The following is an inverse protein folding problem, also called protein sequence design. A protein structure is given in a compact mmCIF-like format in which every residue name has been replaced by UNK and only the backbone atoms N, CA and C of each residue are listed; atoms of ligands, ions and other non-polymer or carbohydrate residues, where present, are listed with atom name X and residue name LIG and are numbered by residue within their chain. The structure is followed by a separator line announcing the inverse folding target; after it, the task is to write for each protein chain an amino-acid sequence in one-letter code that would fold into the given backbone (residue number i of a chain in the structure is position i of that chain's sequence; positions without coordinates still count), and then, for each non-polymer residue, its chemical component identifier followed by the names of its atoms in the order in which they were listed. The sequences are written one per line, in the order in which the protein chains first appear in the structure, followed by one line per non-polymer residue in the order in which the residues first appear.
data_IF_537684298159
#
_entry.id   IF_537684298159
#
_cell.length_a   1.000
_cell.length_b   1.000
_cell.length_c   1.000
_cell.angle_alpha   90.00
_cell.angle_beta   90.00
_cell.angle_gamma   90.00
#
_symmetry.space_group_name_H-M   'P 1'
#
loop_
_entity.id
_entity.type
_entity.pdbx_description
1 polymer ?
#
# COMPACT_ATOMS: atom_id res chain seq x y z
N UNK A 1 -46.93 -21.58 15.92
CA UNK A 1 -46.52 -20.09 17.16
C UNK A 1 -46.26 -18.98 16.03
N UNK A 2 -47.26 -18.14 15.90
CA UNK A 2 -47.01 -17.16 14.58
C UNK A 2 -46.12 -16.09 15.84
N UNK A 3 -44.83 -15.35 14.99
CA UNK A 3 -44.24 -14.62 15.90
C UNK A 3 -44.62 -13.14 15.21
N UNK A 4 -44.93 -12.10 16.25
CA UNK A 4 -45.94 -11.19 15.14
C UNK A 4 -44.65 -10.21 14.92
N UNK A 5 -44.79 -9.75 13.40
CA UNK A 5 -43.69 -8.93 12.47
C UNK A 5 -43.29 -7.57 13.11
N UNK A 6 -43.69 -7.27 14.58
CA UNK A 6 -43.55 -6.23 15.10
C UNK A 6 -41.72 -6.04 15.76
N UNK A 7 -41.20 -7.66 15.87
CA UNK A 7 -40.34 -7.99 16.59
C UNK A 7 -38.77 -7.66 15.41
N UNK A 8 -38.75 -7.72 14.28
CA UNK A 8 -37.88 -7.91 13.36
C UNK A 8 -37.87 -6.49 13.38
N UNK A 9 -38.68 -5.40 13.16
CA UNK A 9 -38.73 -3.92 13.09
C UNK A 9 -37.44 -3.35 13.74
N UNK A 10 -37.09 -3.60 14.96
CA UNK A 10 -36.63 -2.93 16.24
C UNK A 10 -35.31 -3.21 16.41
N UNK A 11 -35.15 -4.58 15.11
CA UNK A 11 -33.18 -4.82 15.35
C UNK A 11 -32.48 -4.08 14.10
N UNK A 12 -33.00 -3.50 13.10
CA UNK A 12 -32.64 -2.95 12.01
C UNK A 12 -32.24 -1.66 12.06
N UNK A 13 -32.99 -0.71 13.07
CA UNK A 13 -32.32 0.55 13.32
C UNK A 13 -31.29 0.98 14.36
N UNK A 14 -30.60 -0.15 14.79
CA UNK A 14 -29.63 -0.35 15.63
C UNK A 14 -28.46 0.22 14.47
N UNK A 15 -28.14 -0.37 13.31
CA UNK A 15 -26.52 -0.70 12.57
C UNK A 15 -26.71 0.71 11.38
N UNK A 16 -27.82 1.56 11.74
CA UNK A 16 -27.42 2.81 10.62
C UNK A 16 -27.72 4.12 12.03
N UNK A 17 -27.59 4.38 13.15
CA UNK A 17 -27.06 5.28 14.20
C UNK A 17 -25.58 5.73 13.48
N UNK A 18 -25.91 7.92 12.83
CA UNK A 18 -24.72 7.69 12.52
C UNK A 18 -24.31 8.64 13.60
N UNK A 19 -22.57 8.64 13.15
CA UNK A 19 -22.12 8.56 14.64
C UNK A 19 -21.92 9.67 14.91
N UNK A 20 -22.12 10.86 14.37
CA UNK A 20 -21.93 12.14 14.50
C UNK A 20 -23.55 12.49 15.79
N UNK A 21 -24.09 11.74 15.67
CA UNK A 21 -25.27 12.27 16.72
C UNK A 21 -24.98 12.11 18.34
N UNK A 22 -23.60 11.24 18.54
CA UNK A 22 -23.09 11.67 19.85
C UNK A 22 -22.26 12.82 19.95
N UNK A 23 -22.19 13.90 19.14
CA UNK A 23 -21.71 15.43 19.52
C UNK A 23 -22.83 16.09 20.11
N UNK A 24 -22.93 15.99 21.39
CA UNK A 24 -23.61 17.32 22.03
C UNK A 24 -24.65 17.02 23.46
N UNK A 25 -24.23 16.03 24.38
CA UNK A 25 -24.90 16.34 25.71
C UNK A 25 -23.85 16.72 26.33
N UNK A 26 -24.67 18.33 26.66
CA UNK A 26 -23.88 18.76 27.42
C UNK A 26 -23.39 18.33 28.70
N UNK A 27 -22.28 18.50 28.56
CA UNK A 27 -21.83 17.71 29.82
C UNK A 27 -21.70 18.71 31.06
N UNK A 28 -23.18 19.22 31.62
CA UNK A 28 -23.06 19.74 32.42
C UNK A 28 -22.88 18.66 33.61
N UNK A 29 -21.76 19.55 34.48
CA UNK A 29 -21.26 19.27 35.77
C UNK A 29 -22.03 17.92 36.67
N UNK A 30 -21.45 17.09 37.00
CA UNK A 30 -21.10 16.87 38.02
C UNK A 30 -20.11 15.49 37.72
N UNK A 31 -18.51 15.42 37.82
CA UNK A 31 -17.88 14.23 38.21
C UNK A 31 -16.11 14.84 38.01
N UNK A 32 -16.22 15.42 39.28
CA UNK A 32 -14.60 16.20 39.17
C UNK A 32 -13.85 15.49 39.63
N UNK A 33 -13.83 14.70 39.34
CA UNK A 33 -12.88 13.70 38.86
C UNK A 33 -11.91 13.87 38.18
N UNK A 34 -10.44 14.40 38.45
CA UNK A 34 -9.64 14.66 37.74
C UNK A 34 -8.90 13.82 37.04
N UNK A 35 -8.81 12.63 37.43
CA UNK A 35 -7.93 11.52 37.36
C UNK A 35 -8.69 11.15 36.40
N UNK A 36 -10.67 10.65 36.25
CA UNK A 36 -10.84 9.77 35.17
C UNK A 36 -10.76 11.31 33.52
N UNK A 37 -10.93 12.47 33.81
CA UNK A 37 -10.60 13.22 33.10
C UNK A 37 -8.98 13.38 32.61
N UNK A 38 -8.18 13.03 33.15
CA UNK A 38 -6.73 13.03 32.96
C UNK A 38 -6.31 11.78 31.77
N UNK A 39 -7.19 10.70 32.27
CA UNK A 39 -7.58 9.62 31.83
C UNK A 39 -7.98 9.28 30.46
N UNK A 40 -9.29 10.25 30.54
CA UNK A 40 -9.94 10.28 28.85
C UNK A 40 -8.60 11.05 27.76
N UNK A 41 -8.22 12.15 28.43
CA UNK A 41 -7.63 13.16 27.60
C UNK A 41 -6.08 12.36 27.00
N UNK A 42 -6.00 11.67 27.88
CA UNK A 42 -4.58 10.78 27.37
C UNK A 42 -4.97 9.72 26.55
N UNK A 43 -5.99 8.68 26.86
CA UNK A 43 -6.41 7.82 25.96
C UNK A 43 -6.97 8.36 24.18
N UNK A 44 -7.54 9.65 24.17
CA UNK A 44 -7.68 10.27 23.26
C UNK A 44 -6.72 10.70 22.37
N UNK A 45 -5.60 10.84 22.96
CA UNK A 45 -4.25 11.55 22.40
C UNK A 45 -3.80 9.94 22.27
N UNK A 46 -3.39 8.91 22.74
CA UNK A 46 -3.07 8.05 21.96
C UNK A 46 -3.59 7.52 21.24
N UNK A 47 -5.46 7.36 21.01
CA UNK A 47 -6.14 7.10 19.74
C UNK A 47 -5.82 7.21 18.88
N UNK A 48 -5.02 9.16 18.71
CA UNK A 48 -5.05 9.97 17.44
C UNK A 48 -3.34 9.28 17.02
N UNK A 49 -2.78 9.42 18.02
CA UNK A 49 -1.22 8.76 17.63
C UNK A 49 -1.33 7.43 16.84
N UNK A 50 -2.03 6.68 17.28
CA UNK A 50 -2.40 4.80 16.81
C UNK A 50 -2.81 5.07 15.20
N UNK A 51 -3.95 6.18 15.22
CA UNK A 51 -4.61 6.12 14.14
C UNK A 51 -3.28 6.99 13.13
N UNK A 52 -2.64 7.88 13.51
CA UNK A 52 -1.49 8.72 12.52
C UNK A 52 -0.56 7.23 12.30
N UNK A 53 -0.55 6.80 13.33
CA UNK A 53 0.67 5.50 13.28
C UNK A 53 0.39 4.84 12.01
N UNK A 54 -0.93 3.95 12.14
CA UNK A 54 -1.61 3.37 11.13
C UNK A 54 -1.76 3.85 9.69
N UNK A 55 -2.10 4.98 9.82
CA UNK A 55 -2.07 5.91 8.69
C UNK A 55 -0.36 5.90 8.10
N UNK A 56 0.47 6.25 8.54
CA UNK A 56 1.87 6.19 8.00
C UNK A 56 2.28 4.92 7.85
N UNK A 57 1.91 3.78 8.26
CA UNK A 57 2.37 1.99 7.98
C UNK A 57 1.77 2.01 6.13
N UNK A 58 0.57 1.91 6.43
CA UNK A 58 -0.62 2.14 5.11
C UNK A 58 0.35 2.96 3.80
N UNK A 59 0.82 4.01 4.11
CA UNK A 59 1.56 4.99 3.45
C UNK A 59 2.96 4.31 3.28
N UNK A 60 3.88 4.00 4.17
CA UNK A 60 4.92 2.59 3.98
C UNK A 60 4.74 1.82 2.43
N UNK A 61 3.72 0.67 3.28
CA UNK A 61 3.27 -0.03 2.67
C UNK A 61 3.55 0.06 1.06
N UNK A 62 2.45 1.11 0.73
CA UNK A 62 1.92 1.85 -0.73
C UNK A 62 2.59 1.87 -1.60
N UNK A 63 3.78 2.65 -1.01
CA UNK A 63 4.72 3.37 -1.76
C UNK A 63 6.04 2.44 -2.02
N UNK A 64 6.14 1.31 -1.22
CA UNK A 64 7.08 0.54 -0.95
C UNK A 64 6.52 -0.66 -2.17
N UNK A 65 5.88 -1.18 -2.04
CA UNK A 65 4.99 -1.71 -3.17
C UNK A 65 5.03 -1.12 -4.83
N UNK A 66 4.74 0.03 -4.67
CA UNK A 66 4.46 0.76 -6.05
C UNK A 66 5.99 1.17 -6.26
N UNK A 67 6.85 1.41 -5.40
CA UNK A 67 8.13 0.88 -5.70
C UNK A 67 9.02 -0.08 -6.50
N UNK A 68 8.60 -1.16 -5.66
CA UNK A 68 9.56 -2.34 -5.81
C UNK A 68 8.34 -2.97 -6.92
N UNK A 69 7.48 -2.92 -7.19
CA UNK A 69 6.27 -2.94 -8.23
C UNK A 69 7.24 -2.23 -9.28
N UNK A 70 7.98 -1.10 -9.79
CA UNK A 70 8.59 -0.39 -10.81
C UNK A 70 9.80 -0.99 -11.28
N UNK A 71 10.47 -1.27 -9.94
CA UNK A 71 12.15 -1.88 -10.65
C UNK A 71 11.89 -3.45 -11.03
N UNK A 72 10.97 -4.15 -10.33
CA UNK A 72 10.65 -5.63 -10.93
C UNK A 72 10.42 -5.62 -12.72
N UNK A 73 9.36 -4.13 -12.96
CA UNK A 73 8.95 -4.18 -14.29
C UNK A 73 9.86 -3.81 -15.28
N UNK A 74 10.85 -2.56 -14.79
CA UNK A 74 12.04 -2.36 -15.28
C UNK A 74 13.16 -3.37 -15.87
N UNK A 75 13.36 -4.11 -14.91
CA UNK A 75 14.23 -5.40 -15.30
C UNK A 75 13.21 -6.61 -16.19
N UNK A 76 12.30 -6.42 -16.13
CA UNK A 76 10.84 -7.64 -17.21
C UNK A 76 11.07 -6.66 -18.33
N UNK A 77 10.81 -5.31 -18.95
CA UNK A 77 10.71 -4.77 -20.11
C UNK A 77 12.51 -4.78 -20.85
N UNK A 78 13.62 -5.21 -20.22
CA UNK A 78 14.73 -5.67 -21.15
C UNK A 78 14.60 -6.83 -21.79
N UNK A 79 13.80 -8.13 -21.32
CA UNK A 79 13.11 -8.62 -22.22
C UNK A 79 12.18 -8.61 -23.43
N UNK A 80 11.37 -7.64 -23.18
CA UNK A 80 10.75 -7.02 -24.30
C UNK A 80 11.37 -6.30 -25.45
N UNK A 81 12.50 -5.95 -25.09
CA UNK A 81 13.55 -5.12 -26.07
C UNK A 81 13.91 -5.85 -26.93
N UNK A 82 13.89 -7.18 -26.87
CA UNK A 82 14.51 -8.26 -27.62
C UNK A 82 13.30 -8.35 -28.81
N UNK A 83 12.38 -8.40 -27.91
CA UNK A 83 11.34 -9.20 -28.97
C UNK A 83 10.64 -8.17 -29.65
N UNK A 84 10.93 -6.85 -29.40
CA UNK A 84 10.00 -5.96 -30.38
C UNK A 84 11.27 -4.63 -30.97
N UNK A 85 12.18 -5.40 -31.38
CA UNK A 85 13.39 -4.32 -31.78
C UNK A 85 13.18 -3.17 -32.53
N UNK A 86 11.95 -3.59 -33.28
CA UNK A 86 11.42 -2.40 -34.00
C UNK A 86 10.66 -0.86 -33.31
N UNK A 87 10.41 -1.42 -31.84
CA UNK A 87 9.95 -0.92 -30.76
C UNK A 87 10.69 -0.32 -29.75
N UNK A 88 12.00 -0.73 -30.16
CA UNK A 88 13.58 -0.76 -28.95
C UNK A 88 13.07 1.06 -28.43
N UNK A 89 12.88 1.96 -28.90
CA UNK A 89 13.21 2.80 -28.70
C UNK A 89 11.86 3.40 -27.19
N UNK A 90 10.83 2.55 -27.93
CA UNK A 90 9.46 3.11 -26.77
C UNK A 90 9.88 2.67 -25.28
N UNK A 91 10.25 1.03 -25.62
CA UNK A 91 11.16 0.18 -24.32
C UNK A 91 11.76 0.67 -23.69
N UNK A 92 13.37 1.00 -24.03
CA UNK A 92 13.69 2.47 -23.35
C UNK A 92 13.08 3.16 -22.60
N UNK A 93 12.31 4.43 -23.43
CA UNK A 93 11.39 5.25 -22.69
C UNK A 93 10.91 4.92 -22.15
N UNK A 94 9.94 3.89 -21.77
CA UNK A 94 9.51 3.05 -20.71
C UNK A 94 10.13 2.79 -19.52
N UNK A 95 11.06 2.16 -19.60
CA UNK A 95 12.09 1.82 -18.48
C UNK A 95 12.82 3.23 -17.88
N UNK A 96 13.04 4.15 -18.30
CA UNK A 96 13.95 4.83 -17.87
C UNK A 96 12.40 6.00 -17.17
N UNK A 97 11.02 5.72 -17.82
CA UNK A 97 10.10 6.16 -17.21
C UNK A 97 9.61 5.47 -15.86
N UNK A 98 9.93 4.41 -15.81
CA UNK A 98 9.42 3.74 -14.57
C UNK A 98 10.60 3.45 -13.68
N UNK A 99 12.13 3.98 -14.13
CA UNK A 99 13.20 3.85 -12.75
C UNK A 99 13.15 4.98 -12.11
N UNK A 100 12.53 6.26 -13.01
CA UNK A 100 12.49 8.06 -12.44
C UNK A 100 11.18 8.03 -11.59
N UNK A 101 10.36 6.92 -12.26
CA UNK A 101 9.10 7.26 -11.02
C UNK A 101 9.38 6.18 -10.00
N UNK A 102 10.21 5.53 -10.05
CA UNK A 102 10.13 4.44 -8.65
C UNK A 102 11.87 5.77 -7.87
N UNK A 103 12.17 6.33 -8.42
CA UNK A 103 12.97 7.28 -7.59
C UNK A 103 12.47 8.35 -7.01
N UNK A 104 11.87 9.39 -7.78
CA UNK A 104 10.81 9.69 -7.52
C UNK A 104 10.07 9.57 -5.90
N UNK A 105 9.49 8.17 -6.09
CA UNK A 105 8.51 7.57 -5.08
C UNK A 105 9.28 7.40 -3.83
N UNK A 106 10.38 6.64 -4.24
CA UNK A 106 11.59 6.80 -3.10
C UNK A 106 12.66 7.64 -2.17
N UNK A 107 12.30 8.89 -2.92
CA UNK A 107 12.99 10.30 -2.28
C UNK A 107 11.49 10.79 -1.48
N UNK A 108 10.51 10.33 -2.12
CA UNK A 108 8.91 11.05 -1.78
C UNK A 108 8.75 10.13 -0.19
N UNK A 109 9.28 8.94 0.25
CA UNK A 109 9.28 7.91 1.47
C UNK A 109 10.59 8.27 2.28
N UNK A 110 11.52 8.89 2.28
CA UNK A 110 12.61 9.50 2.69
C UNK A 110 12.32 11.15 3.13
N UNK A 111 12.03 11.86 2.41
CA UNK A 111 11.20 13.25 3.01
C UNK A 111 9.98 12.59 3.90
N UNK A 112 9.07 12.01 3.81
CA UNK A 112 7.99 11.75 4.92
C UNK A 112 8.97 11.09 6.23
N UNK A 113 10.05 10.20 6.55
CA UNK A 113 10.60 9.67 7.42
C UNK A 113 10.10 8.46 7.43
N UNK A 114 9.72 8.00 6.06
CA UNK A 114 9.05 5.86 6.00
C UNK A 114 10.59 5.39 5.15
N UNK A 115 11.89 5.90 5.05
CA UNK A 115 12.30 5.05 4.73
C UNK A 115 13.06 4.42 5.76
N UNK A 116 12.80 2.81 5.45
CA UNK A 116 13.09 1.76 6.18
C UNK A 116 14.64 1.96 6.97
N UNK A 117 14.48 1.63 8.30
CA UNK A 117 16.17 1.20 8.92
C UNK A 117 15.97 -0.14 8.58
N UNK A 118 16.86 -0.55 7.90
CA UNK A 118 16.91 -2.08 7.71
C UNK A 118 17.91 -2.34 9.23
N UNK A 119 16.61 -2.79 9.90
CA UNK A 119 17.67 -3.32 11.14
C UNK A 119 18.38 -5.08 10.17
N UNK A 120 19.56 -4.96 11.11
CA UNK A 120 20.17 -6.09 10.53
C UNK A 120 19.49 -7.05 10.80
N UNK A 121 18.54 -8.09 10.16
CA UNK A 121 18.55 -9.25 10.57
C UNK A 121 19.07 -9.76 11.38
N UNK A 122 18.61 -10.00 12.53
CA UNK A 122 19.95 -10.81 13.18
C UNK A 122 19.82 -12.33 12.80
N UNK A 123 20.87 -12.62 12.22
CA UNK A 123 21.96 -13.86 12.02
C UNK A 123 21.48 -14.49 12.97
N UNK A 124 20.78 -15.71 12.81
CA UNK A 124 20.12 -16.71 13.17
C UNK A 124 21.08 -17.68 12.46
N UNK A 125 22.11 -18.58 13.12
CA UNK A 125 23.36 -19.17 12.34
C UNK A 125 22.59 -20.24 11.99
N UNK A 126 21.37 -20.38 11.62
CA UNK A 126 21.38 -21.86 10.66
C UNK A 126 20.12 -21.61 9.55
N UNK A 127 20.83 -20.92 8.25
CA UNK A 127 20.58 -20.68 6.90
C UNK A 127 21.08 -21.11 6.31
N UNK A 128 21.44 -21.94 5.18
CA UNK A 128 22.28 -22.09 4.46
C UNK A 128 21.57 -21.45 2.86
N UNK A 129 21.81 -20.27 2.93
CA UNK A 129 20.98 -19.82 1.97
C UNK A 129 21.55 -18.74 0.93
N UNK A 130 22.33 -18.45 0.10
CA UNK A 130 22.81 -17.43 -0.61
C UNK A 130 22.08 -16.43 -1.04
N UNK A 131 22.70 -15.27 -0.47
CA UNK A 131 22.00 -13.73 -0.66
C UNK A 131 21.46 -13.99 -1.92
N UNK A 132 20.33 -13.84 -2.32
CA UNK A 132 19.54 -13.28 -3.71
C UNK A 132 19.83 -12.23 -4.02
N UNK A 133 21.23 -11.63 -5.07
CA UNK A 133 20.88 -10.93 -5.47
C UNK A 133 19.67 -10.54 -6.52
N UNK A 134 19.49 -9.50 -7.48
CA UNK A 134 18.25 -9.54 -8.48
C UNK A 134 17.85 -11.04 -8.84
N UNK A 135 17.09 -11.55 -8.89
CA UNK A 135 16.65 -13.21 -9.40
C UNK A 135 16.64 -12.98 -10.62
N UNK A 136 17.04 -14.20 -10.98
CA UNK A 136 17.45 -14.59 -12.73
C UNK A 136 16.02 -14.05 -12.93
N UNK A 137 16.50 -13.41 -13.74
CA UNK A 137 15.22 -12.81 -15.19
C UNK A 137 14.67 -13.70 -15.65
N UNK A 138 13.71 -14.16 -15.99
CA UNK A 138 12.80 -14.86 -16.60
C UNK A 138 13.41 -15.44 -18.13
N UNK A 139 13.98 -16.90 -18.00
CA UNK A 139 14.17 -17.12 -18.43
C UNK A 139 13.38 -17.92 -19.68
N UNK A 140 12.71 -17.43 -21.13
CA UNK A 140 12.32 -18.08 -21.71
C UNK A 140 12.61 -18.82 -22.58
N UNK A 141 12.07 -19.91 -22.21
CA UNK A 141 12.36 -21.95 -23.00
C UNK A 141 12.36 -22.04 -24.39
N UNK A 142 11.67 -20.80 -25.12
CA UNK A 142 11.26 -20.61 -26.42
C UNK A 142 10.84 -19.97 -26.79
N UNK A 143 10.89 -19.04 -27.92
CA UNK A 143 10.69 -17.92 -29.10
C UNK A 143 9.04 -17.84 -28.84
N UNK A 144 8.50 -18.67 -28.55
CA UNK A 144 6.73 -18.70 -28.34
C UNK A 144 6.51 -18.11 -26.81
N UNK A 145 7.19 -19.10 -25.98
CA UNK A 145 6.85 -18.46 -24.56
C UNK A 145 7.90 -16.85 -24.05
N UNK A 146 9.00 -16.77 -25.29
CA UNK A 146 9.29 -15.61 -24.97
C UNK A 146 8.36 -14.04 -25.68
N UNK A 147 7.71 -14.21 -26.75
CA UNK A 147 6.85 -13.55 -27.54
C UNK A 147 5.63 -13.43 -26.53
N UNK A 148 4.65 -14.49 -26.11
CA UNK A 148 3.53 -14.27 -25.38
C UNK A 148 3.77 -13.56 -23.98
N UNK A 149 5.16 -14.09 -23.33
CA UNK A 149 5.48 -13.76 -22.09
C UNK A 149 5.45 -11.87 -22.42
N UNK A 150 6.07 -11.60 -23.14
CA UNK A 150 6.41 -9.96 -23.79
C UNK A 150 5.35 -9.18 -23.67
N UNK A 151 4.06 -9.83 -24.28
CA UNK A 151 2.57 -9.84 -24.26
C UNK A 151 2.26 -9.50 -22.81
N UNK A 152 2.19 -10.42 -22.32
CA UNK A 152 1.98 -10.62 -20.54
C UNK A 152 2.57 -9.52 -19.86
N UNK A 153 3.57 -9.38 -19.99
CA UNK A 153 4.72 -8.28 -19.38
C UNK A 153 4.13 -6.91 -19.41
N UNK A 154 3.75 -6.47 -20.71
CA UNK A 154 3.37 -5.23 -21.04
C UNK A 154 1.66 -5.20 -20.24
N UNK A 155 0.84 -5.97 -20.74
CA UNK A 155 -0.64 -5.77 -20.69
C UNK A 155 -0.91 -5.76 -19.16
N UNK A 156 0.17 -6.70 -18.22
CA UNK A 156 0.27 -6.26 -16.30
C UNK A 156 1.06 -5.48 -16.52
N UNK A 157 1.59 -4.96 -16.44
CA UNK A 157 2.65 -3.29 -16.24
C UNK A 157 1.51 -2.34 -16.38
N UNK A 158 0.57 -2.69 -17.73
CA UNK A 158 -0.18 -1.41 -17.72
C UNK A 158 -1.23 -1.52 -16.73
N UNK A 159 -1.65 -2.72 -16.16
CA UNK A 159 -2.84 -3.02 -15.08
C UNK A 159 -2.23 -2.34 -13.54
N UNK A 160 -0.83 -2.59 -13.72
CA UNK A 160 -0.26 -2.24 -12.45
C UNK A 160 -0.11 -0.40 -12.44
N UNK A 161 0.72 -0.08 -13.55
CA UNK A 161 0.51 1.76 -13.64
C UNK A 161 -1.07 2.24 -13.18
N UNK A 162 -2.06 1.29 -14.23
CA UNK A 162 -3.18 2.35 -13.52
C UNK A 162 -3.81 1.81 -12.26
N UNK A 163 -3.42 1.09 -11.05
CA UNK A 163 -3.57 0.60 -9.96
C UNK A 163 -2.89 1.68 -9.08
N UNK A 164 -1.56 1.63 -9.47
CA UNK A 164 -0.53 2.76 -8.44
C UNK A 164 -0.81 4.07 -8.91
N UNK A 165 -1.16 4.71 -10.30
CA UNK A 165 -2.00 5.56 -10.39
C UNK A 165 -3.03 5.83 -9.14
N UNK A 166 -4.01 5.35 -9.40
CA UNK A 166 -5.22 5.31 -7.85
C UNK A 166 -4.65 5.72 -6.80
N UNK A 167 -4.01 4.50 -6.66
CA UNK A 167 -3.10 4.57 -5.48
C UNK A 167 -2.36 5.95 -4.67
N UNK A 168 -1.47 6.23 -5.74
CA UNK A 168 -0.87 7.64 -5.58
C UNK A 168 -2.08 8.72 -5.13
N UNK A 169 -3.54 9.02 -5.97
CA UNK A 169 -4.33 9.87 -6.32
C UNK A 169 -4.67 9.91 -4.60
N UNK A 170 -5.22 8.21 -4.02
CA UNK A 170 -5.36 8.16 -2.75
C UNK A 170 -4.86 8.70 -1.39
N UNK A 171 -3.16 8.08 -1.59
CA UNK A 171 -2.13 8.89 -0.90
C UNK A 171 -2.26 10.48 -0.95
N UNK A 172 -2.23 11.34 -2.06
CA UNK A 172 -2.47 12.50 -2.43
C UNK A 172 -3.59 13.39 -1.21
N UNK A 173 -4.53 12.56 -0.79
CA UNK A 173 -5.69 13.11 -0.52
C UNK A 173 -6.30 12.66 1.21
N UNK A 174 -4.96 11.96 1.43
CA UNK A 174 -5.00 11.45 3.23
C UNK A 174 -4.45 12.54 3.82
#
# INVERSE_FOLDING_TARGET
AAVPAGTLALLGTLLWAPWWALDGAPLGELSGDQDFQLFLHKNLEFTRKIKGDVAALQRESCFSQIRDGLRTYHGSLAAVLELLPGHSRLVETLQLDAANLSSNIQQQMEDLGLATVTYPTATHPTATHPTAGPGPLPAFSSRFHHQVGGFFILANFQRFLETAYRALRHLARL
#
